data_IF_133331885853
#
_entry.id   IF_133331885853
#
_cell.length_a   1.000
_cell.length_b   1.000
_cell.length_c   1.000
_cell.angle_alpha   90.00
_cell.angle_beta   90.00
_cell.angle_gamma   90.00
#
_symmetry.space_group_name_H-M   'P 1'
#
loop_
_entity.id
_entity.type
_entity.pdbx_description
1 polymer ?
#
# COMPACT_ATOMS: atom_id res chain seq x y z
N UNK A 1 62.89 49.55 -66.46
CA UNK A 1 63.25 49.55 -65.36
C UNK A 1 62.56 50.15 -64.48
N UNK A 2 62.06 49.33 -63.19
CA UNK A 2 62.82 49.06 -61.66
C UNK A 2 61.97 48.24 -60.95
N UNK A 3 62.17 46.98 -60.51
CA UNK A 3 61.27 46.35 -59.75
C UNK A 3 61.40 47.00 -58.49
N UNK A 4 60.29 46.63 -57.59
CA UNK A 4 59.77 46.35 -56.07
C UNK A 4 58.95 45.57 -55.69
N UNK A 5 58.80 44.53 -55.16
CA UNK A 5 58.79 43.89 -54.04
C UNK A 5 57.22 43.88 -53.33
N UNK A 6 56.76 42.92 -53.35
CA UNK A 6 55.65 41.99 -51.99
C UNK A 6 54.61 42.98 -51.20
N UNK A 7 53.48 42.36 -51.44
CA UNK A 7 53.02 41.48 -50.11
C UNK A 7 51.49 40.87 -50.47
N UNK A 8 51.36 39.72 -50.17
CA UNK A 8 49.94 39.04 -50.16
C UNK A 8 49.55 38.94 -48.62
N UNK A 9 48.19 39.41 -48.39
CA UNK A 9 47.82 38.79 -47.29
C UNK A 9 46.74 37.62 -47.43
N UNK A 10 46.86 36.51 -46.88
CA UNK A 10 45.75 35.08 -46.72
C UNK A 10 44.88 36.12 -45.88
N UNK A 11 43.64 35.94 -46.15
CA UNK A 11 42.57 35.68 -45.22
C UNK A 11 42.06 34.60 -44.90
N UNK A 12 41.69 34.01 -43.93
CA UNK A 12 41.53 32.55 -43.37
C UNK A 12 39.48 33.08 -42.92
N UNK A 13 38.62 32.89 -43.91
CA UNK A 13 37.48 32.16 -43.47
C UNK A 13 36.95 31.28 -42.52
N UNK A 14 36.48 31.81 -41.56
CA UNK A 14 35.44 31.12 -40.13
C UNK A 14 34.63 30.66 -41.01
N UNK A 15 33.64 29.66 -41.03
CA UNK A 15 32.67 28.95 -41.52
C UNK A 15 32.11 28.15 -39.54
N UNK A 16 31.09 29.90 -39.25
CA UNK A 16 30.54 29.31 -38.13
C UNK A 16 29.36 28.17 -38.56
N UNK A 17 29.21 27.26 -37.97
CA UNK A 17 28.16 25.83 -37.93
C UNK A 17 26.93 26.54 -37.26
N UNK A 18 25.62 26.91 -37.44
CA UNK A 18 24.79 27.01 -36.38
C UNK A 18 24.47 25.77 -36.35
N UNK A 19 24.58 25.09 -35.10
CA UNK A 19 24.22 23.96 -34.05
C UNK A 19 22.49 24.52 -33.29
N UNK A 20 21.88 23.66 -33.90
CA UNK A 20 20.51 23.86 -32.80
C UNK A 20 20.71 23.16 -32.01
N UNK A 21 20.57 24.24 -30.52
CA UNK A 21 20.41 23.52 -29.28
C UNK A 21 18.99 22.57 -29.38
N UNK A 22 18.54 21.61 -29.16
CA UNK A 22 17.42 21.11 -28.62
C UNK A 22 17.69 21.56 -27.24
N UNK A 23 16.84 22.71 -26.98
CA UNK A 23 16.22 22.33 -25.13
C UNK A 23 15.80 21.29 -24.53
N UNK A 24 16.69 20.83 -23.68
CA UNK A 24 15.44 19.84 -22.91
C UNK A 24 15.19 20.66 -22.20
N UNK A 25 13.41 19.61 -22.22
CA UNK A 25 12.71 19.92 -21.24
C UNK A 25 13.18 20.02 -20.21
N UNK A 26 12.79 21.17 -19.38
CA UNK A 26 12.69 20.71 -17.64
C UNK A 26 11.43 20.23 -17.07
N UNK A 27 11.21 19.30 -15.94
CA UNK A 27 10.66 18.54 -15.44
C UNK A 27 9.53 19.33 -14.80
N UNK A 28 8.09 19.07 -15.44
CA UNK A 28 7.20 20.02 -15.37
C UNK A 28 6.62 20.61 -13.75
N UNK A 29 7.18 21.52 -13.66
CA UNK A 29 6.21 22.23 -12.12
C UNK A 29 4.58 21.96 -12.29
N UNK A 30 4.47 20.89 -13.01
CA UNK A 30 2.34 20.31 -12.79
C UNK A 30 3.02 19.51 -11.16
N UNK A 31 1.14 20.21 -10.43
CA UNK A 31 1.10 19.00 -9.18
C UNK A 31 1.09 17.62 -9.38
N UNK A 32 2.05 17.10 -8.78
CA UNK A 32 2.20 15.11 -8.75
C UNK A 32 0.35 15.22 -8.01
N UNK A 33 0.09 14.16 -9.18
CA UNK A 33 -1.39 13.59 -8.35
C UNK A 33 -1.68 12.68 -7.27
N UNK A 34 -2.05 12.59 -6.40
CA UNK A 34 -2.20 12.08 -5.09
C UNK A 34 -2.28 10.25 -5.28
N UNK A 35 -2.91 10.12 -6.54
CA UNK A 35 -2.80 8.51 -7.15
C UNK A 35 -2.20 9.04 -8.41
N UNK A 36 -1.05 7.99 -8.51
CA UNK A 36 -0.15 7.61 -9.93
C UNK A 36 -1.14 6.65 -10.62
N UNK A 37 -0.32 5.79 -11.70
CA UNK A 37 -0.61 5.43 -12.58
C UNK A 37 -1.73 4.14 -12.37
N UNK A 38 -0.83 3.37 -10.95
CA UNK A 38 -1.04 2.27 -10.30
C UNK A 38 -2.31 2.22 -9.54
N UNK A 39 -2.75 3.22 -9.48
CA UNK A 39 -3.89 3.18 -8.54
C UNK A 39 -5.05 3.89 -9.09
N UNK A 40 -6.17 3.31 -8.95
CA UNK A 40 -7.73 4.02 -9.47
C UNK A 40 -8.20 3.54 -8.06
N UNK A 41 -8.37 5.17 -8.16
CA UNK A 41 -10.25 5.07 -6.64
C UNK A 41 -10.92 4.48 -7.30
N UNK A 42 -11.77 3.99 -5.86
CA UNK A 42 -13.07 2.97 -6.41
C UNK A 42 -13.98 3.68 -6.83
N UNK A 43 -14.32 5.25 -6.46
CA UNK A 43 -15.34 5.98 -7.05
C UNK A 43 -15.05 6.39 -8.14
N UNK A 44 -14.28 5.97 -8.83
CA UNK A 44 -13.51 6.05 -10.87
C UNK A 44 -14.08 4.86 -11.44
N UNK A 45 -13.50 3.31 -10.70
CA UNK A 45 -13.64 2.14 -11.25
C UNK A 45 -14.80 1.53 -9.97
N UNK A 46 -16.06 1.43 -10.04
CA UNK A 46 -16.36 0.56 -8.60
C UNK A 46 -17.01 -0.60 -9.99
N UNK A 47 -16.77 -0.77 -10.87
CA UNK A 47 -17.46 -2.02 -11.95
C UNK A 47 -17.23 -3.46 -11.16
N UNK A 48 -16.90 -3.71 -10.98
CA UNK A 48 -16.15 -5.50 -9.57
C UNK A 48 -17.44 -5.29 -8.68
N UNK A 49 -17.72 -4.57 -7.64
CA UNK A 49 -18.54 -4.07 -6.72
C UNK A 49 -20.23 -4.00 -7.19
N UNK A 50 -20.28 -3.61 -8.55
CA UNK A 50 -21.90 -3.65 -8.86
C UNK A 50 -21.86 -4.93 -10.10
N UNK A 51 -21.02 -5.68 -10.54
CA UNK A 51 -21.41 -6.53 -11.18
C UNK A 51 -20.78 -8.17 -10.12
N UNK A 52 -20.25 -8.39 -9.33
CA UNK A 52 -19.54 -9.42 -8.63
C UNK A 52 -20.42 -9.43 -7.20
N UNK A 53 -19.94 -10.76 -6.35
CA UNK A 53 -20.49 -10.82 -5.09
C UNK A 53 -19.40 -9.69 -4.28
N UNK A 54 -18.02 -9.44 -4.63
CA UNK A 54 -17.69 -8.95 -3.45
C UNK A 54 -17.71 -9.29 -2.29
N UNK A 55 -17.36 -10.30 -1.64
CA UNK A 55 -17.86 -10.91 -0.10
C UNK A 55 -16.78 -9.91 0.98
N UNK A 56 -15.32 -10.17 0.60
CA UNK A 56 -14.38 -8.98 1.50
C UNK A 56 -14.93 -7.96 1.51
N UNK A 57 -15.48 -7.07 0.53
CA UNK A 57 -15.86 -5.20 0.12
C UNK A 57 -16.78 -5.47 1.35
N UNK A 58 -18.50 -6.24 1.19
CA UNK A 58 -19.39 -6.12 1.87
C UNK A 58 -19.02 -5.95 3.70
N UNK A 59 -18.29 -7.49 3.82
CA UNK A 59 -18.01 -7.66 4.90
C UNK A 59 -16.65 -6.75 5.91
N UNK A 60 -16.20 -5.79 5.26
CA UNK A 60 -15.28 -4.97 5.64
C UNK A 60 -15.05 -3.42 5.52
N UNK A 61 -15.76 -2.93 4.28
CA UNK A 61 -15.87 -1.67 4.05
C UNK A 61 -16.47 -0.72 5.14
N UNK A 62 -17.52 -1.33 5.83
CA UNK A 62 -18.51 -0.52 6.59
C UNK A 62 -17.36 -0.14 8.23
N UNK A 63 -16.35 -1.32 8.39
CA UNK A 63 -15.69 -1.41 9.65
C UNK A 63 -14.44 -0.52 9.43
N UNK A 64 -13.73 -0.71 8.58
CA UNK A 64 -12.27 -0.07 8.34
C UNK A 64 -12.30 1.28 8.24
N UNK A 65 -12.05 2.17 9.12
CA UNK A 65 -11.78 3.60 9.59
C UNK A 65 -10.47 3.78 9.03
N UNK A 66 -10.66 5.42 9.24
CA UNK A 66 -8.89 5.99 9.33
C UNK A 66 -8.26 6.09 10.67
N UNK A 67 -7.33 5.51 10.54
CA UNK A 67 -5.90 5.44 11.40
C UNK A 67 -6.28 6.42 12.66
N UNK A 68 -6.39 6.70 13.59
CA UNK A 68 -5.78 7.63 14.44
C UNK A 68 -5.12 8.43 14.70
N UNK A 69 -3.64 8.14 14.34
CA UNK A 69 -2.62 8.67 14.16
C UNK A 69 -2.04 8.10 12.80
N UNK A 70 -0.72 9.67 12.64
CA UNK A 70 -0.04 8.89 11.33
C UNK A 70 0.77 7.38 11.61
N UNK A 71 1.15 6.93 12.74
CA UNK A 71 1.54 5.90 12.81
C UNK A 71 0.45 4.64 13.27
N UNK A 72 -0.36 4.55 13.43
CA UNK A 72 -1.62 3.71 13.70
C UNK A 72 -2.22 2.91 12.78
N UNK A 73 -1.67 2.62 11.58
CA UNK A 73 -1.65 1.63 10.00
C UNK A 73 -2.53 -0.07 10.53
N UNK A 74 -1.19 -0.45 11.33
CA UNK A 74 -1.70 -1.52 11.93
C UNK A 74 -2.88 -1.88 12.83
N UNK A 75 -2.98 -0.93 13.78
CA UNK A 75 -4.15 -1.10 14.90
C UNK A 75 -5.50 -0.42 13.72
N UNK A 76 -6.06 -0.05 13.10
CA UNK A 76 -6.42 0.63 11.96
C UNK A 76 -7.25 -0.71 11.22
N UNK A 77 -6.12 -1.29 10.74
CA UNK A 77 -6.44 -2.28 9.89
C UNK A 77 -6.86 -4.01 10.77
N UNK A 78 -6.10 -4.10 11.45
CA UNK A 78 -6.52 -5.30 12.46
C UNK A 78 -7.53 -5.01 12.74
N UNK A 79 -8.26 -3.55 13.61
CA UNK A 79 -9.93 -3.64 14.17
C UNK A 79 -10.54 -3.38 13.18
N UNK A 80 -10.61 -3.32 11.57
CA UNK A 80 -10.93 -2.98 10.79
C UNK A 80 -11.36 -4.79 10.09
N UNK A 81 -10.82 -4.98 10.62
CA UNK A 81 -10.59 -6.68 9.98
C UNK A 81 -11.69 -7.44 10.48
N UNK A 82 -11.39 -7.42 12.11
CA UNK A 82 -12.04 -8.24 13.12
C UNK A 82 -13.37 -8.06 13.20
N UNK A 83 -13.79 -6.18 13.44
CA UNK A 83 -14.67 -6.02 13.65
C UNK A 83 -15.84 -6.85 12.08
N UNK A 84 -14.70 -6.70 11.10
CA UNK A 84 -15.33 -7.23 9.21
C UNK A 84 -16.40 -8.76 9.96
N UNK A 85 -15.17 -9.61 10.17
CA UNK A 85 -15.73 -10.89 10.59
C UNK A 85 -16.25 -11.14 11.58
N UNK A 86 -16.62 -10.23 12.63
CA UNK A 86 -17.52 -10.36 13.99
C UNK A 86 -18.57 -9.87 13.28
N UNK A 87 -19.14 -8.76 11.88
CA UNK A 87 -19.85 -8.21 12.32
C UNK A 87 -20.53 -6.84 12.81
N UNK A 88 -21.83 -6.51 12.81
CA UNK A 88 -22.12 -5.90 13.24
C UNK A 88 -23.10 -6.80 14.93
N UNK A 89 -22.63 -6.30 15.97
CA UNK A 89 -23.09 -6.99 17.37
C UNK A 89 -24.42 -6.88 17.31
N UNK A 90 -24.97 -7.80 17.63
CA UNK A 90 -26.62 -8.01 17.76
C UNK A 90 -27.70 -7.35 18.61
N UNK A 91 -26.88 -6.98 19.76
CA UNK A 91 -27.87 -5.74 20.99
C UNK A 91 -27.33 -4.34 20.76
N UNK A 92 -27.98 -3.62 20.97
CA UNK A 92 -27.84 -2.22 20.97
C UNK A 92 -26.86 -1.77 21.90
N UNK A 93 -26.83 -2.37 23.06
CA UNK A 93 -25.55 -1.60 24.11
C UNK A 93 -23.86 -2.05 23.67
N UNK A 94 -24.17 -3.40 22.82
CA UNK A 94 -22.98 -3.72 22.57
C UNK A 94 -22.50 -2.94 21.20
N UNK A 95 -21.02 -2.34 21.53
CA UNK A 95 -20.74 -1.20 20.75
C UNK A 95 -19.70 -2.01 19.12
N UNK A 96 -19.48 -1.50 18.12
CA UNK A 96 -18.15 -1.82 17.18
C UNK A 96 -17.21 -1.91 18.10
N UNK A 97 -16.03 -2.14 17.96
CA UNK A 97 -14.78 -2.25 18.86
C UNK A 97 -14.33 -0.68 18.07
N UNK A 98 -13.60 0.22 18.50
CA UNK A 98 -12.58 0.97 18.22
C UNK A 98 -11.52 0.81 17.93
N UNK A 99 -10.38 1.41 17.70
CA UNK A 99 -8.76 1.39 17.55
C UNK A 99 -8.31 1.41 19.08
N UNK A 100 -8.44 2.76 19.81
CA UNK A 100 -8.60 2.32 21.26
C UNK A 100 -8.76 1.63 22.06
N UNK A 101 -10.09 1.32 21.73
CA UNK A 101 -10.87 0.07 22.68
C UNK A 101 -10.22 -1.41 22.47
N UNK A 102 -9.41 -1.48 21.07
CA UNK A 102 -8.75 -2.83 20.41
C UNK A 102 -7.40 -2.69 21.16
N UNK A 103 -6.74 -1.95 21.63
CA UNK A 103 -5.53 -1.26 22.28
C UNK A 103 -5.66 -1.58 23.60
N UNK A 104 -6.67 -1.27 24.40
CA UNK A 104 -7.18 -1.32 25.43
C UNK A 104 -7.33 -2.72 25.64
N UNK A 105 -8.31 -3.50 25.15
CA UNK A 105 -8.25 -4.71 25.18
C UNK A 105 -7.45 -5.53 25.03
N UNK A 106 -5.85 -5.68 24.07
CA UNK A 106 -4.97 -6.41 23.88
C UNK A 106 -3.87 -5.90 25.09
N UNK A 107 -3.74 -5.05 25.43
CA UNK A 107 -2.99 -4.41 26.59
C UNK A 107 -1.23 -4.57 26.09
N UNK A 108 -1.79 -4.86 25.57
CA UNK A 108 0.68 -4.86 24.76
C UNK A 108 0.93 -3.40 24.94
N UNK A 109 2.06 -3.52 25.33
CA UNK A 109 2.41 -1.63 25.78
C UNK A 109 3.53 -0.79 24.64
N UNK A 110 3.81 -2.33 23.44
CA UNK A 110 4.50 -2.08 22.68
C UNK A 110 4.10 -1.43 21.44
N UNK A 111 3.24 -2.54 21.11
CA UNK A 111 1.92 -1.65 20.04
C UNK A 111 1.04 -0.57 20.02
N UNK A 112 0.77 -0.20 21.78
CA UNK A 112 0.08 1.20 22.30
C UNK A 112 1.37 1.98 22.10
N UNK A 113 2.68 2.12 22.25
CA UNK A 113 3.39 3.13 22.00
C UNK A 113 3.50 3.13 20.74
N UNK A 114 3.86 2.34 19.75
CA UNK A 114 4.76 2.30 18.24
C UNK A 114 2.83 3.45 17.56
N UNK A 115 1.46 2.70 17.87
CA UNK A 115 0.34 3.91 17.55
C UNK A 115 0.44 4.73 17.46
N UNK A 116 1.29 5.40 18.73
CA UNK A 116 1.21 7.05 19.17
C UNK A 116 1.92 7.77 17.81
N UNK A 117 1.09 9.12 18.24
CA UNK A 117 1.75 10.22 16.92
C UNK A 117 3.22 10.19 17.11
N UNK A 118 3.89 9.80 15.97
CA UNK A 118 5.31 9.88 15.75
C UNK A 118 5.77 8.64 15.76
N UNK A 119 5.02 7.57 16.52
CA UNK A 119 5.20 6.19 16.55
C UNK A 119 6.20 5.72 15.36
N UNK A 120 7.33 4.57 15.31
CA UNK A 120 7.97 3.99 14.51
C UNK A 120 7.30 3.37 13.51
N UNK A 121 5.92 3.20 14.10
CA UNK A 121 4.70 1.97 13.11
C UNK A 121 5.29 0.39 13.91
N UNK A 122 4.65 -0.54 12.84
CA UNK A 122 5.12 -1.96 12.98
C UNK A 122 5.72 -2.84 11.84
N UNK A 123 6.85 -3.79 12.24
CA UNK A 123 7.38 -4.63 11.23
C UNK A 123 6.27 -5.70 10.91
N UNK A 124 6.63 -6.11 10.15
CA UNK A 124 5.55 -7.20 9.20
C UNK A 124 5.29 -8.70 10.76
N UNK A 125 6.41 -8.65 11.32
CA UNK A 125 6.33 -9.94 12.56
C UNK A 125 5.30 -9.18 13.64
N UNK A 126 5.60 -8.09 13.92
CA UNK A 126 5.26 -7.33 15.09
C UNK A 126 3.77 -7.30 14.47
N UNK A 127 3.14 -6.65 12.99
CA UNK A 127 1.99 -7.09 12.52
C UNK A 127 0.91 -8.50 12.83
N UNK A 128 1.77 -9.67 12.87
CA UNK A 128 1.24 -11.48 12.71
C UNK A 128 1.30 -11.18 14.51
N UNK A 129 1.86 -11.11 14.95
CA UNK A 129 2.16 -10.99 16.35
C UNK A 129 0.91 -10.43 17.48
N UNK A 130 0.50 -9.02 17.01
CA UNK A 130 -0.21 -8.24 17.35
C UNK A 130 -1.59 -9.01 16.93
N UNK A 131 -1.52 -8.78 15.30
CA UNK A 131 -3.00 -9.77 15.22
C UNK A 131 -3.75 -10.97 15.87
N UNK A 132 -2.53 -11.81 16.05
CA UNK A 132 -2.91 -13.06 17.08
C UNK A 132 -2.88 -12.87 18.15
N UNK A 133 -2.80 -11.38 19.35
CA UNK A 133 -2.94 -11.28 20.57
C UNK A 133 -4.36 -10.43 20.34
N UNK A 134 -4.82 -9.74 19.20
CA UNK A 134 -5.90 -9.01 19.19
C UNK A 134 -7.24 -9.94 18.93
N UNK A 135 -6.97 -11.39 17.75
CA UNK A 135 -7.77 -12.46 18.06
C UNK A 135 -7.51 -12.95 19.87
N UNK A 136 -6.62 -13.64 20.03
CA UNK A 136 -7.05 -14.38 21.67
C UNK A 136 -7.54 -13.22 22.73
N UNK A 137 -7.36 -12.05 22.35
CA UNK A 137 -8.39 -10.90 23.04
C UNK A 137 -9.59 -10.70 22.99
N UNK A 138 -10.01 -10.79 22.25
CA UNK A 138 -11.30 -10.47 21.36
C UNK A 138 -12.61 -11.97 21.40
N UNK A 139 -11.74 -13.11 21.86
CA UNK A 139 -12.10 -14.21 22.02
C UNK A 139 -12.34 -14.94 20.72
N UNK A 140 -11.88 -14.83 19.50
CA UNK A 140 -12.24 -15.17 18.76
C UNK A 140 -11.25 -16.68 18.07
N UNK A 141 -10.93 -17.47 19.32
CA UNK A 141 -10.32 -18.51 19.12
C UNK A 141 -10.72 -19.75 18.61
N UNK A 142 -11.75 -19.42 17.28
CA UNK A 142 -11.56 -20.95 16.44
C UNK A 142 -10.67 -20.62 14.93
N UNK A 143 -10.03 -18.30 15.06
CA UNK A 143 -9.12 -18.02 14.16
C UNK A 143 -7.79 -18.01 14.36
N UNK A 144 -7.13 -18.14 13.09
CA UNK A 144 -5.18 -17.95 13.40
C UNK A 144 -4.81 -17.07 12.29
N UNK A 145 -3.54 -17.16 12.45
CA UNK A 145 -3.01 -16.39 11.04
C UNK A 145 -1.84 -17.38 9.89
N UNK A 146 -2.22 -17.25 9.39
CA UNK A 146 -1.12 -17.55 7.92
C UNK A 146 -0.55 -16.15 7.59
N UNK A 147 0.59 -16.81 6.68
CA UNK A 147 1.17 -15.15 6.46
C UNK A 147 1.95 -16.11 4.80
N UNK A 148 1.93 -15.22 3.56
CA UNK A 148 2.13 -14.80 2.87
C UNK A 148 3.22 -13.67 2.65
N UNK A 149 4.95 -13.99 2.87
CA UNK A 149 5.86 -13.01 2.59
C UNK A 149 6.58 -13.54 1.42
N UNK A 150 6.25 -12.53 0.21
CA UNK A 150 7.10 -12.92 -0.67
C UNK A 150 8.68 -12.68 -0.97
N UNK A 151 9.39 -13.57 -1.31
CA UNK A 151 10.66 -13.52 -1.55
C UNK A 151 11.26 -13.02 -2.85
N UNK A 152 10.56 -12.98 -3.53
CA UNK A 152 11.11 -13.14 -5.18
C UNK A 152 9.76 -12.15 -5.98
N UNK A 153 10.66 -11.26 -7.28
CA UNK A 153 9.89 -10.97 -8.24
C UNK A 153 9.57 -11.78 -9.43
N UNK A 154 9.17 -12.98 -9.47
CA UNK A 154 8.75 -14.53 -10.56
C UNK A 154 7.14 -14.34 -10.58
N UNK A 155 7.08 -15.48 -11.89
CA UNK A 155 5.59 -15.79 -11.97
C UNK A 155 4.76 -16.59 -11.02
N UNK A 156 5.84 -17.56 -10.35
CA UNK A 156 5.57 -18.61 -9.05
C UNK A 156 4.85 -17.70 -8.14
N UNK A 157 5.73 -16.73 -7.67
CA UNK A 157 5.22 -16.10 -6.61
C UNK A 157 4.18 -15.12 -6.93
N UNK A 158 4.26 -14.59 -7.79
CA UNK A 158 2.67 -13.67 -8.18
C UNK A 158 1.44 -14.71 -8.63
N UNK A 159 1.49 -16.18 -8.98
CA UNK A 159 0.89 -16.72 -8.76
C UNK A 159 -0.05 -17.44 -7.26
N UNK A 160 1.37 -17.61 -6.85
CA UNK A 160 0.73 -17.77 -5.16
C UNK A 160 0.05 -16.56 -4.96
N UNK A 161 0.27 -15.00 -4.66
CA UNK A 161 -0.50 -14.18 -4.53
C UNK A 161 -1.87 -14.01 -5.11
N UNK A 162 -1.58 -14.28 -6.53
CA UNK A 162 -2.97 -14.42 -7.11
C UNK A 162 -4.35 -15.90 -6.37
N UNK A 163 -3.71 -16.76 -6.28
CA UNK A 163 -4.34 -18.21 -5.94
C UNK A 163 -4.29 -18.04 -3.88
N UNK A 164 -4.22 -17.04 -3.44
CA UNK A 164 -3.94 -16.26 -2.18
C UNK A 164 -5.39 -15.64 -2.07
N UNK A 165 -5.53 -14.45 -2.87
CA UNK A 165 -6.24 -13.40 -3.05
C UNK A 165 -7.59 -14.00 -3.43
N UNK A 166 -7.96 -15.30 -4.84
CA UNK A 166 -8.98 -15.77 -4.84
C UNK A 166 -9.64 -16.72 -3.76
N UNK A 167 -8.82 -17.04 -3.29
CA UNK A 167 -9.39 -17.60 -1.93
C UNK A 167 -10.18 -16.76 -1.27
N UNK A 168 -9.24 -16.01 -0.97
CA UNK A 168 -10.28 -15.25 -0.18
C UNK A 168 -11.37 -14.45 -0.40
N UNK A 169 -11.53 -13.64 -1.43
CA UNK A 169 -12.45 -13.28 -2.50
C UNK A 169 -13.67 -14.73 -2.56
N UNK A 170 -13.69 -15.39 -2.04
CA UNK A 170 -14.32 -16.98 -2.45
C UNK A 170 -15.75 -16.24 -1.46
N UNK A 171 -15.22 -15.92 0.19
CA UNK A 171 -16.18 -16.01 1.10
C UNK A 171 -15.96 -14.35 2.08
N UNK A 172 -16.75 -14.57 2.91
CA UNK A 172 -16.69 -13.36 3.97
C UNK A 172 -16.07 -13.73 5.20
N UNK A 173 -15.50 -14.92 5.10
CA UNK A 173 -15.25 -16.36 6.67
C UNK A 173 -13.89 -15.35 6.88
N UNK A 174 -13.13 -14.88 5.99
CA UNK A 174 -11.63 -14.82 6.24
C UNK A 174 -11.17 -13.31 5.75
N UNK A 175 -10.08 -13.12 6.54
CA UNK A 175 -9.58 -11.52 6.05
C UNK A 175 -7.95 -11.35 5.46
N UNK A 176 -7.65 -10.76 4.72
CA UNK A 176 -6.41 -10.46 4.46
C UNK A 176 -5.89 -9.00 4.99
N UNK A 177 -5.03 -8.66 5.71
CA UNK A 177 -4.26 -7.74 6.01
C UNK A 177 -2.70 -7.58 5.07
N UNK A 178 -2.70 -6.39 4.40
CA UNK A 178 -1.87 -6.23 3.50
C UNK A 178 -0.55 -5.29 3.71
N UNK A 179 0.44 -5.24 4.56
CA UNK A 179 2.07 -4.97 4.52
C UNK A 179 2.25 -4.66 3.31
N UNK A 180 2.88 -3.67 3.02
CA UNK A 180 3.38 -3.01 1.27
C UNK A 180 3.58 -1.80 1.64
N UNK A 181 4.94 -0.92 0.42
CA UNK A 181 4.91 0.13 0.66
C UNK A 181 4.37 0.50 -0.44
N UNK A 182 3.71 1.99 0.59
CA UNK A 182 2.60 2.66 -0.31
C UNK A 182 3.14 3.47 -1.34
N UNK A 183 3.91 4.25 -1.65
CA UNK A 183 4.50 4.35 -2.62
C UNK A 183 5.22 4.13 -3.64
N UNK A 184 5.03 2.82 -3.95
CA UNK A 184 5.04 1.78 -4.86
C UNK A 184 3.91 1.83 -5.93
N UNK A 185 2.78 1.97 -5.20
CA UNK A 185 1.69 1.73 -5.41
C UNK A 185 0.33 3.51 -6.12
N UNK A 186 1.18 3.76 -5.11
CA UNK A 186 0.35 5.26 -4.86
C UNK A 186 1.12 6.55 -6.24
N UNK A 187 2.42 6.59 -5.52
CA UNK A 187 3.65 7.21 -6.16
C UNK A 187 3.86 8.69 -5.44
N UNK A 188 3.14 8.67 -4.01
CA UNK A 188 3.22 9.84 -3.04
C UNK A 188 4.37 9.35 -1.83
N UNK A 189 3.88 9.25 -1.47
CA UNK A 189 4.78 8.69 0.46
C UNK A 189 5.11 7.33 -0.36
N UNK A 190 6.70 7.36 0.38
CA UNK A 190 7.86 6.47 0.23
C UNK A 190 7.87 5.56 1.48
N UNK A 191 6.91 4.85 1.77
CA UNK A 191 7.35 4.38 3.03
C UNK A 191 6.57 2.66 3.49
N UNK A 192 6.57 2.35 4.21
CA UNK A 192 5.97 0.95 4.88
C UNK A 192 4.23 1.23 5.45
N UNK A 193 3.57 0.69 4.88
CA UNK A 193 2.01 0.18 5.09
C UNK A 193 1.17 -0.34 5.25
N UNK A 194 0.45 -0.21 6.23
CA UNK A 194 -0.55 -1.54 6.84
C UNK A 194 -2.17 -1.41 5.82
N UNK A 195 -2.69 -1.79 5.59
CA UNK A 195 -4.13 -1.69 4.54
C UNK A 195 -5.04 -3.28 5.26
N UNK A 196 -6.25 -3.15 4.51
CA UNK A 196 -6.94 -4.55 4.53
C UNK A 196 -7.18 -4.55 3.03
N UNK A 197 -7.07 -5.74 2.81
CA UNK A 197 -7.98 -6.38 0.69
C UNK A 197 -9.18 -5.81 0.94
N UNK A 198 -9.66 -5.56 0.01
CA UNK A 198 -11.08 -5.56 -0.14
C UNK A 198 -12.00 -6.13 -1.11
N UNK A 199 -11.01 -6.64 -2.13
CA UNK A 199 -11.92 -7.25 -3.10
C UNK A 199 -10.36 -7.65 -4.09
N UNK A 200 -10.73 -8.83 -4.54
CA UNK A 200 -9.88 -9.78 -5.98
C UNK A 200 -10.98 -9.30 -7.33
N UNK A 201 -10.50 -8.63 -8.15
CA UNK A 201 -11.01 -8.76 -9.47
C UNK A 201 -10.40 -9.35 -10.31
N UNK A 202 -10.14 -11.11 -10.05
CA UNK A 202 -9.42 -11.83 -11.50
C UNK A 202 -9.36 -11.95 -12.62
N UNK A 203 -10.54 -11.51 -13.32
CA UNK A 203 -10.96 -10.69 -14.80
C UNK A 203 -10.00 -9.64 -15.19
N UNK A 204 -9.86 -8.81 -14.64
CA UNK A 204 -9.15 -7.75 -14.43
C UNK A 204 -7.59 -7.61 -13.69
N UNK A 205 -7.25 -8.31 -12.77
CA UNK A 205 -5.99 -8.93 -12.14
C UNK A 205 -5.80 -7.85 -11.13
N UNK A 206 -6.92 -7.28 -10.29
CA UNK A 206 -6.31 -6.22 -9.88
C UNK A 206 -6.86 -6.46 -8.43
N UNK A 207 -6.35 -5.71 -7.28
CA UNK A 207 -6.90 -5.79 -6.08
C UNK A 207 -7.20 -4.47 -5.26
N UNK A 208 -8.48 -4.21 -4.39
CA UNK A 208 -8.51 -3.56 -4.18
C UNK A 208 -8.33 -3.12 -2.56
N UNK A 209 -7.87 -1.79 -2.15
CA UNK A 209 -7.21 -1.96 -1.04
C UNK A 209 -8.28 -0.96 -0.07
N UNK A 210 -9.01 -1.58 0.96
CA UNK A 210 -9.16 -0.56 1.84
C UNK A 210 -8.41 -0.08 2.98
N UNK A 211 -8.30 1.20 2.64
CA UNK A 211 -7.34 2.20 2.76
C UNK A 211 -7.82 2.54 4.29
N UNK A 212 -6.88 2.27 5.24
CA UNK A 212 -6.75 3.31 6.50
C UNK A 212 -6.56 4.74 6.57
N UNK A 213 -5.31 5.23 5.91
CA UNK A 213 -4.80 6.25 6.06
C UNK A 213 -6.21 7.22 5.21
N UNK A 214 -7.28 7.47 5.70
CA UNK A 214 -8.19 7.77 4.69
C UNK A 214 -8.32 9.80 5.19
N UNK A 215 -7.30 9.86 6.10
CA UNK A 215 -6.70 11.86 5.54
C UNK A 215 -6.40 11.72 4.65
N UNK A 216 -5.60 11.28 4.10
CA UNK A 216 -5.07 11.32 2.51
C UNK A 216 -5.79 10.60 1.35
N UNK A 217 -6.44 9.06 1.36
CA UNK A 217 -6.10 8.61 0.30
C UNK A 217 -8.24 7.96 0.54
N UNK A 218 -8.52 7.52 -0.36
CA UNK A 218 -9.34 7.07 -0.38
C UNK A 218 -9.12 5.22 -1.06
N UNK A 219 -10.05 4.67 -0.66
CA UNK A 219 -9.73 3.13 -1.42
C UNK A 219 -9.75 2.75 -2.48
N UNK A 220 -8.80 2.14 -2.97
CA UNK A 220 -8.25 1.95 -4.58
C UNK A 220 -7.62 0.72 -5.14
N UNK A 221 -7.93 0.70 -6.24
CA UNK A 221 -7.51 -0.38 -7.00
C UNK A 221 -6.08 -0.39 -7.50
N UNK A 222 -5.11 -1.37 -7.27
CA UNK A 222 -4.12 -2.01 -8.13
C UNK A 222 -3.56 -2.66 -8.69
N UNK A 223 -3.04 -3.06 -9.80
CA UNK A 223 -2.70 -4.20 -10.40
C UNK A 223 -1.61 -5.22 -9.46
N UNK A 224 -2.34 -6.91 -9.31
CA UNK A 224 -1.53 -7.51 -8.65
C UNK A 224 0.27 -7.66 -8.40
N UNK A 225 0.90 -7.65 -9.83
CA UNK A 225 2.19 -7.13 -10.50
C UNK A 225 2.51 -5.81 -9.88
N UNK A 226 2.24 -4.85 -9.92
CA UNK A 226 2.68 -3.53 -8.52
C UNK A 226 2.28 -4.08 -7.09
N UNK A 227 1.14 -4.73 -6.77
CA UNK A 227 1.22 -5.40 -5.35
C UNK A 227 2.04 -5.94 -4.54
N UNK A 228 2.41 -7.36 -5.36
CA UNK A 228 3.86 -8.10 -5.10
C UNK A 228 4.96 -7.14 -5.17
N UNK A 229 5.63 -5.70 -5.95
CA UNK A 229 6.45 -4.92 -5.79
C UNK A 229 6.44 -4.27 -4.52
N UNK A 230 5.09 -3.60 -4.13
CA UNK A 230 4.61 -3.13 -3.64
C UNK A 230 5.39 -3.95 -1.73
N UNK A 231 4.95 -5.46 -1.50
CA UNK A 231 5.27 -5.82 -1.02
C UNK A 231 7.10 -6.37 -0.75
N UNK A 232 7.76 -6.69 -1.85
CA UNK A 232 9.03 -6.50 -1.98
C UNK A 232 9.71 -5.35 -1.76
N UNK A 233 9.22 -3.78 -2.07
CA UNK A 233 10.35 -3.53 -1.65
C UNK A 233 10.70 -3.04 0.11
N UNK A 234 12.23 -3.07 -0.24
CA UNK A 234 12.91 -3.30 1.15
C UNK A 234 12.36 -1.68 1.87
N UNK A 235 11.51 -1.14 2.54
CA UNK A 235 11.82 0.06 3.49
C UNK A 235 13.34 1.05 3.76
N UNK A 236 13.09 2.00 3.69
CA UNK A 236 14.40 2.96 3.36
C UNK A 236 14.46 3.32 4.96
N UNK A 237 16.25 3.95 4.90
CA UNK A 237 16.44 3.88 5.98
C UNK A 237 16.11 4.89 6.77
N UNK A 238 15.88 6.03 5.84
CA UNK A 238 14.75 7.18 6.61
C UNK A 238 13.93 7.31 7.41
N UNK A 239 13.14 5.22 7.57
CA UNK A 239 11.78 4.85 8.76
C UNK A 239 12.86 4.30 9.74
N UNK A 240 14.13 4.49 10.08
CA UNK A 240 14.81 3.95 10.98
C UNK A 240 14.69 2.32 11.59
N UNK A 241 14.25 1.80 12.36
CA UNK A 241 13.59 0.49 13.05
C UNK A 241 13.33 -0.46 11.75
N UNK A 242 12.80 0.09 11.21
CA UNK A 242 11.89 -0.36 10.04
C UNK A 242 13.00 -0.49 8.62
N UNK A 243 13.66 -0.14 8.47
CA UNK A 243 14.90 -0.38 7.41
C UNK A 243 15.27 -1.38 7.16
N UNK A 244 15.34 -1.56 6.03
CA UNK A 244 15.47 -3.23 5.23
C UNK A 244 13.93 -4.09 5.34
N UNK A 245 12.62 -3.65 5.65
CA UNK A 245 11.78 -4.63 6.44
C UNK A 245 10.75 -4.45 4.50
N UNK A 246 10.08 -6.26 4.51
CA UNK A 246 9.73 -6.30 3.57
C UNK A 246 7.73 -6.69 3.94
N UNK A 247 7.12 -6.41 2.89
CA UNK A 247 5.64 -6.67 3.27
C UNK A 247 5.41 -8.45 2.79
N UNK A 248 3.93 -8.41 2.90
CA UNK A 248 3.55 -9.51 2.93
C UNK A 248 1.70 -9.36 2.89
N UNK A 249 1.28 -10.58 3.39
CA UNK A 249 -0.04 -10.86 3.19
C UNK A 249 -0.19 -11.38 4.66
N UNK A 250 -1.22 -11.06 5.80
CA UNK A 250 -1.28 -11.79 6.59
C UNK A 250 -2.88 -12.40 6.79
N UNK A 251 -3.04 -13.74 6.71
CA UNK A 251 -4.67 -13.74 6.15
C UNK A 251 -5.00 -14.68 7.66
N UNK A 252 -6.06 -14.07 8.18
CA UNK A 252 -6.65 -14.26 9.39
C UNK A 252 -8.42 -15.27 8.70
N UNK A 253 -8.12 -16.63 9.20
CA UNK A 253 -8.88 -17.38 9.17
C UNK A 253 -9.05 -18.70 10.24
N UNK A 254 -10.31 -19.08 9.70
CA UNK A 254 -11.12 -19.88 10.81
C UNK A 254 -10.87 -21.74 10.58
#
# INVERSE_FOLDING_TARGET
MMRTNRFVPTLLGLFLASGTLAAADSPSDAPTPKLGPNAVPITADHTYLTTAAAPDYWAFAAFVKPQVTTSACSIAAVTGALNGLRGLPANALDTVTTQQQMLDLVGDADWASLSTEGGDGVTFDQLVQFTDEALKATEMSGYHTETLKPANDDAATLDSVRALLTTNEASAGDALLLYFNQGVVTGDWDGPHVSVIGAYDAASDKVLILEVDQEWYTPYWTPTSVLLQAMLKPTGAEHGVLEGQTGGLVHILN
#
